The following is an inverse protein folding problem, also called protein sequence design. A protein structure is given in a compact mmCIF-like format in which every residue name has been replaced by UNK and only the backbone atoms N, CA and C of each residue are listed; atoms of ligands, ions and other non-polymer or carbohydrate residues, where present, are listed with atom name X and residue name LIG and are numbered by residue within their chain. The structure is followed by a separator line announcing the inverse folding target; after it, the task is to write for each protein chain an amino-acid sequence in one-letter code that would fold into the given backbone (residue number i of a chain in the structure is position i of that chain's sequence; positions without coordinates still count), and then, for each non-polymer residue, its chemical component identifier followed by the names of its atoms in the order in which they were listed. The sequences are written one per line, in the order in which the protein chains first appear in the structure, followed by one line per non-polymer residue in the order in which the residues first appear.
data_IF_815397910061
#
_entry.id   IF_815397910061
#
_cell.length_a   1.000
_cell.length_b   1.000
_cell.length_c   1.000
_cell.angle_alpha   90.00
_cell.angle_beta   90.00
_cell.angle_gamma   90.00
#
_symmetry.space_group_name_H-M   'P 1'
#
loop_
_entity.id
_entity.type
_entity.pdbx_description
1 polymer ?
#
# COMPACT_ATOMS: atom_id res chain seq x y z
N UNK A 1 -2.03 -34.83 -30.13
CA UNK A 1 -1.28 -33.54 -30.54
C UNK A 1 -2.02 -32.28 -29.99
N UNK A 2 -3.85 -32.08 -30.31
CA UNK A 2 -4.42 -31.44 -30.52
C UNK A 2 -4.23 -30.29 -28.98
N UNK A 3 -4.81 -31.65 -28.01
CA UNK A 3 -4.66 -30.96 -26.49
C UNK A 3 -3.95 -30.30 -25.72
N UNK A 4 -2.65 -30.87 -25.76
CA UNK A 4 -1.36 -29.75 -25.36
C UNK A 4 -1.43 -28.57 -26.03
N UNK A 5 -1.77 -28.43 -27.23
CA UNK A 5 -1.94 -26.81 -27.56
C UNK A 5 -3.11 -25.96 -26.94
N UNK A 6 -4.34 -26.71 -26.78
CA UNK A 6 -5.43 -26.38 -26.19
C UNK A 6 -4.92 -25.99 -24.82
N UNK A 7 -4.45 -26.33 -24.39
CA UNK A 7 -3.86 -25.77 -22.68
C UNK A 7 -2.61 -24.72 -22.58
N UNK A 8 -1.53 -24.79 -23.65
CA UNK A 8 -0.99 -23.46 -23.94
C UNK A 8 -1.89 -21.93 -24.03
N UNK A 9 -2.89 -22.14 -24.54
CA UNK A 9 -3.67 -21.44 -25.22
C UNK A 9 -4.21 -21.02 -24.24
N UNK A 10 -5.09 -21.53 -23.14
CA UNK A 10 -5.75 -21.19 -22.00
C UNK A 10 -5.10 -20.99 -21.08
N UNK A 11 -3.62 -21.09 -21.16
CA UNK A 11 -2.74 -20.92 -19.91
C UNK A 11 -2.07 -19.48 -20.14
N UNK A 12 -2.15 -18.85 -21.39
CA UNK A 12 -1.61 -17.56 -22.03
C UNK A 12 -2.87 -16.48 -21.28
N UNK A 13 -4.51 -16.84 -21.97
CA UNK A 13 -5.64 -16.28 -21.37
C UNK A 13 -5.73 -16.36 -20.52
N UNK A 14 -5.30 -17.00 -19.24
CA UNK A 14 -5.84 -16.41 -17.64
C UNK A 14 -4.32 -15.74 -17.15
N UNK A 15 -3.24 -15.34 -18.37
CA UNK A 15 -2.46 -14.65 -17.45
C UNK A 15 -2.66 -13.14 -17.99
N UNK A 16 -3.90 -12.85 -18.81
CA UNK A 16 -4.24 -11.50 -18.93
C UNK A 16 -5.16 -10.50 -18.09
N UNK A 17 -5.39 -11.21 -16.91
CA UNK A 17 -6.03 -10.57 -15.69
C UNK A 17 -5.29 -10.08 -14.92
N UNK A 18 -3.91 -9.35 -15.38
CA UNK A 18 -3.45 -8.18 -14.90
C UNK A 18 -4.06 -6.93 -15.05
N UNK A 19 -5.77 -6.93 -15.34
CA UNK A 19 -6.13 -5.75 -16.02
C UNK A 19 -6.41 -4.70 -15.02
N UNK A 20 -5.52 -3.72 -15.20
CA UNK A 20 -5.82 -2.59 -14.57
C UNK A 20 -4.93 -2.42 -13.31
N UNK A 21 -4.00 -2.03 -12.70
CA UNK A 21 -3.26 -1.00 -12.11
C UNK A 21 -2.55 -0.11 -12.40
N UNK A 22 -2.44 1.23 -11.49
CA UNK A 22 -1.79 2.31 -12.30
C UNK A 22 -0.32 1.89 -12.87
N UNK A 23 -0.29 2.14 -13.98
CA UNK A 23 1.36 1.60 -14.59
C UNK A 23 2.27 2.29 -13.61
N UNK A 24 3.27 2.08 -12.90
CA UNK A 24 4.38 2.41 -12.25
C UNK A 24 5.16 2.96 -13.45
N UNK A 25 5.34 2.69 -14.11
CA UNK A 25 6.49 2.66 -15.40
C UNK A 25 6.45 3.77 -16.52
N UNK A 26 5.12 4.76 -16.01
CA UNK A 26 5.19 5.61 -16.90
C UNK A 26 6.11 7.03 -17.00
N UNK A 27 5.78 7.55 -18.08
CA UNK A 27 7.21 8.91 -18.15
C UNK A 27 6.27 9.81 -17.17
N UNK A 28 5.39 9.95 -16.40
CA UNK A 28 4.98 11.03 -15.32
C UNK A 28 6.07 10.12 -14.17
N UNK A 29 5.78 9.10 -13.58
CA UNK A 29 6.59 8.37 -12.84
C UNK A 29 8.51 8.95 -12.58
N UNK A 30 8.45 8.38 -14.04
CA UNK A 30 10.44 8.63 -14.11
C UNK A 30 10.27 10.39 -13.82
N UNK A 31 9.56 11.16 -14.26
CA UNK A 31 9.47 12.69 -14.29
C UNK A 31 9.93 12.96 -12.68
N UNK A 32 8.67 12.35 -11.87
CA UNK A 32 8.80 12.42 -10.45
C UNK A 32 9.92 12.13 -9.91
N UNK A 33 10.74 10.92 -10.33
CA UNK A 33 12.19 10.23 -9.92
C UNK A 33 13.16 10.96 -9.89
N UNK A 34 13.14 11.86 -11.58
CA UNK A 34 13.69 12.98 -11.42
C UNK A 34 13.30 14.21 -10.94
N UNK A 35 13.00 14.53 -10.11
CA UNK A 35 12.31 16.17 -9.13
C UNK A 35 12.43 16.41 -10.43
N UNK A 36 11.78 16.32 -11.77
CA UNK A 36 11.16 17.63 -12.72
C UNK A 36 9.77 17.44 -12.87
N UNK A 37 9.17 17.99 -11.66
CA UNK A 37 7.85 18.43 -11.24
C UNK A 37 6.95 19.03 -12.19
N UNK A 38 7.55 20.31 -13.38
CA UNK A 38 7.08 20.70 -14.29
C UNK A 38 6.46 19.59 -15.53
N UNK A 39 7.85 18.76 -15.82
CA UNK A 39 7.72 17.85 -16.91
C UNK A 39 6.49 16.46 -16.40
N UNK A 40 6.90 16.44 -15.20
CA UNK A 40 5.59 15.27 -14.50
C UNK A 40 3.82 15.76 -14.59
N UNK A 41 3.74 16.94 -13.94
CA UNK A 41 2.66 17.70 -14.51
C UNK A 41 2.40 17.73 -16.20
N UNK A 42 2.87 17.98 -16.67
CA UNK A 42 2.54 17.79 -18.17
C UNK A 42 2.23 16.39 -18.88
N UNK A 43 2.97 15.74 -18.72
CA UNK A 43 2.59 14.05 -18.65
C UNK A 43 1.76 13.75 -17.83
N UNK A 44 1.15 14.10 -16.70
CA UNK A 44 -0.18 13.40 -15.67
C UNK A 44 -0.91 14.15 -16.87
N UNK A 45 -0.64 15.44 -17.16
CA UNK A 45 -2.15 16.07 -17.93
C UNK A 45 -2.23 15.19 -19.65
N UNK A 46 -1.19 14.46 -20.14
CA UNK A 46 -1.64 13.88 -21.21
C UNK A 46 -2.09 12.77 -20.94
N UNK A 47 -1.33 12.48 -19.95
CA UNK A 47 -2.54 11.14 -19.34
C UNK A 47 -3.69 10.77 -19.30
N UNK A 48 -4.36 11.98 -18.46
CA UNK A 48 -5.79 12.42 -18.07
C UNK A 48 -6.17 12.53 -19.19
N UNK A 49 -5.64 12.07 -20.58
CA UNK A 49 -7.07 12.43 -21.67
C UNK A 49 -6.88 10.77 -22.16
N UNK A 50 -5.82 9.77 -22.00
CA UNK A 50 -6.02 8.70 -22.38
C UNK A 50 -6.86 7.86 -21.03
N UNK A 51 -6.21 7.77 -19.92
CA UNK A 51 -6.82 7.62 -18.81
C UNK A 51 -6.83 8.46 -17.77
N UNK A 52 -8.29 8.76 -17.12
CA UNK A 52 -8.61 10.25 -16.26
C UNK A 52 -8.14 9.64 -14.80
N UNK A 53 -8.32 8.33 -14.70
CA UNK A 53 -7.72 7.58 -13.41
C UNK A 53 -6.73 8.41 -13.48
N UNK A 54 -5.86 7.44 -14.49
CA UNK A 54 -3.98 7.51 -14.06
C UNK A 54 -3.80 8.85 -13.64
N UNK A 55 -4.08 10.06 -14.64
CA UNK A 55 -3.85 10.97 -15.01
C UNK A 55 -3.95 11.75 -13.41
N UNK A 56 -4.95 11.98 -12.85
CA UNK A 56 -5.47 12.51 -11.67
C UNK A 56 -4.41 11.86 -10.47
N UNK A 57 -4.62 10.71 -10.70
CA UNK A 57 -3.68 9.77 -9.80
C UNK A 57 -1.96 10.39 -9.56
N UNK A 58 -1.32 10.39 -10.82
CA UNK A 58 -0.01 11.00 -11.06
C UNK A 58 0.14 12.30 -10.41
N UNK A 59 -0.62 13.44 -10.87
CA UNK A 59 -1.02 14.68 -10.31
C UNK A 59 -1.07 14.66 -9.05
N UNK A 60 -1.41 13.64 -7.94
CA UNK A 60 -1.68 13.60 -6.84
C UNK A 60 -0.42 13.28 -6.17
N UNK A 61 0.30 12.60 -6.98
CA UNK A 61 1.83 12.36 -6.28
C UNK A 61 2.70 13.54 -6.83
N UNK A 62 2.53 14.25 -7.55
CA UNK A 62 3.40 15.03 -8.27
C UNK A 62 3.34 16.49 -6.99
N UNK A 63 1.54 16.64 -6.91
CA UNK A 63 1.65 17.59 -5.35
C UNK A 63 2.06 16.85 -4.37
N UNK A 64 1.80 16.07 -3.70
CA UNK A 64 2.75 15.53 -2.03
C UNK A 64 4.31 15.67 -3.15
N UNK A 65 4.84 15.61 -3.77
CA UNK A 65 6.23 15.48 -3.66
C UNK A 65 6.51 16.67 -3.76
N UNK A 66 6.00 17.84 -4.65
CA UNK A 66 6.06 19.26 -4.10
C UNK A 66 5.54 19.85 -2.83
N UNK A 67 5.33 18.71 -1.84
CA UNK A 67 4.83 19.43 -0.80
C UNK A 67 3.60 20.11 -0.38
N UNK A 68 2.76 20.13 -1.85
CA UNK A 68 1.56 20.48 -1.44
C UNK A 68 0.01 19.49 -1.50
N UNK A 69 0.43 19.08 -0.04
CA UNK A 69 -0.28 18.18 0.45
C UNK A 69 -1.94 17.78 0.75
N UNK A 70 -2.48 19.41 0.69
CA UNK A 70 -4.11 19.44 0.52
C UNK A 70 -4.48 19.14 -1.07
N UNK A 71 -3.81 19.72 -2.31
CA UNK A 71 -3.78 19.78 -3.34
C UNK A 71 -3.84 18.01 -3.90
N UNK A 72 -2.84 17.49 -3.46
CA UNK A 72 -2.71 16.06 -3.16
C UNK A 72 -3.60 15.25 -2.75
N UNK A 73 -3.93 15.63 -1.67
CA UNK A 73 -5.11 14.99 -1.37
C UNK A 73 -6.58 15.08 -2.77
N UNK A 74 -6.44 16.56 -2.91
CA UNK A 74 -7.86 16.18 -3.59
C UNK A 74 -7.97 15.45 -4.82
N UNK A 75 -6.59 15.50 -5.70
CA UNK A 75 -6.40 14.96 -6.82
C UNK A 75 -6.62 13.41 -6.23
N UNK A 76 -5.88 12.73 -5.40
CA UNK A 76 -6.51 11.29 -4.81
C UNK A 76 -7.73 11.03 -5.08
N UNK A 77 -8.64 11.65 -4.19
CA UNK A 77 -9.83 11.91 -3.46
C UNK A 77 -10.96 11.65 -5.26
N UNK A 78 -10.56 13.11 -6.51
CA UNK A 78 -10.76 12.36 -7.97
C UNK A 78 -10.49 11.41 -8.49
N UNK A 79 -9.22 11.05 -8.30
CA UNK A 79 -9.20 9.60 -9.44
C UNK A 79 -9.43 8.42 -7.99
N UNK A 80 -9.92 8.37 -6.92
CA UNK A 80 -10.76 7.56 -6.57
C UNK A 80 -11.96 7.17 -6.94
N UNK A 81 -13.00 8.08 -7.52
CA UNK A 81 -14.18 8.25 -8.19
C UNK A 81 -13.99 8.26 -9.37
N UNK A 82 -12.74 7.90 -10.00
CA UNK A 82 -12.95 7.86 -11.44
C UNK A 82 -12.39 6.40 -11.71
N UNK A 83 -11.64 5.60 -10.74
CA UNK A 83 -11.40 4.62 -10.68
C UNK A 83 -13.11 3.32 -11.46
N UNK A 84 -12.11 2.76 -12.29
CA UNK A 84 -12.85 1.60 -12.52
C UNK A 84 -12.83 0.53 -12.41
N UNK A 85 -11.43 -0.05 -11.41
CA UNK A 85 -11.11 -1.49 -10.77
C UNK A 85 -11.36 -1.03 -9.58
N UNK A 86 -11.74 -1.74 -8.79
CA UNK A 86 -11.18 -1.86 -7.45
C UNK A 86 -9.86 -1.60 -6.73
N UNK A 87 -8.86 -2.38 -7.70
CA UNK A 87 -7.77 -2.17 -7.07
C UNK A 87 -7.46 -0.53 -7.28
N UNK A 88 -7.72 -0.35 -8.47
CA UNK A 88 -7.31 1.30 -8.81
C UNK A 88 -7.89 2.36 -7.36
N UNK A 89 -9.26 1.96 -6.85
CA UNK A 89 -9.78 2.90 -6.21
C UNK A 89 -9.44 2.28 -4.85
N UNK A 90 -8.91 1.06 -4.55
CA UNK A 90 -7.86 0.82 -2.85
C UNK A 90 -6.48 1.55 -3.05
N UNK A 91 -6.16 2.17 -4.24
CA UNK A 91 -4.82 2.10 -4.50
C UNK A 91 -5.14 4.01 -4.47
N UNK A 92 -5.58 4.59 -4.70
CA UNK A 92 -6.32 5.75 -4.77
C UNK A 92 -6.17 6.25 -3.04
N UNK A 93 -7.30 5.08 -2.21
CA UNK A 93 -7.50 5.41 -0.63
C UNK A 93 -6.41 5.26 -0.39
N UNK A 94 -5.36 4.28 -0.43
CA UNK A 94 -4.12 4.08 0.16
C UNK A 94 -3.25 5.20 -0.12
N UNK A 95 -2.77 6.27 -1.14
CA UNK A 95 -2.17 7.35 -1.33
C UNK A 95 -2.90 8.30 -0.90
N UNK A 96 -4.37 8.49 -0.79
CA UNK A 96 -4.81 9.46 0.28
C UNK A 96 -4.45 9.33 1.64
N UNK A 97 -4.29 8.60 2.19
CA UNK A 97 -4.36 8.34 3.46
C UNK A 97 -2.70 8.61 4.00
N UNK A 98 -1.65 7.90 2.94
CA UNK A 98 -0.48 8.66 3.46
C UNK A 98 -0.37 10.40 2.96
N UNK A 99 -1.00 10.61 2.46
CA UNK A 99 -0.69 12.14 2.24
C UNK A 99 -1.30 12.94 3.15
N UNK A 100 -2.52 12.04 4.08
CA UNK A 100 -3.29 12.78 5.10
C UNK A 100 -1.97 12.37 5.97
N UNK A 101 -1.08 11.55 6.27
CA UNK A 101 -0.27 11.14 7.17
C UNK A 101 0.66 12.04 7.10
N UNK A 102 1.26 12.40 6.11
CA UNK A 102 2.46 13.19 5.65
C UNK A 102 1.81 15.00 6.31
N UNK A 103 1.02 15.01 6.00
CA UNK A 103 0.16 15.95 7.03
C UNK A 103 0.28 16.28 8.13
N UNK A 104 0.24 15.42 8.69
CA UNK A 104 0.43 15.32 10.38
C UNK A 104 -0.72 15.00 10.55
N UNK A 105 -1.97 14.91 9.85
CA UNK A 105 -3.55 14.81 9.80
C UNK A 105 -3.88 13.57 10.70
N UNK A 106 -3.16 12.92 11.37
CA UNK A 106 -3.29 11.14 12.02
C UNK A 106 -4.63 10.76 11.84
N UNK A 107 -5.62 11.48 12.45
CA UNK A 107 -7.15 11.35 12.58
C UNK A 107 -7.68 10.92 11.14
N UNK A 108 -7.37 11.89 10.26
CA UNK A 108 -7.98 12.04 8.46
C UNK A 108 -7.11 10.65 8.01
N UNK A 109 -6.14 10.60 8.21
CA UNK A 109 -5.47 9.29 7.62
C UNK A 109 -5.93 7.96 8.39
N UNK A 110 -6.23 7.88 9.76
CA UNK A 110 -6.38 6.72 10.44
C UNK A 110 -8.06 6.48 9.14
N UNK A 111 -9.11 7.23 9.83
CA UNK A 111 -10.37 7.01 8.90
C UNK A 111 -10.08 7.07 7.47
N UNK A 112 -9.39 7.01 5.92
CA UNK A 112 -8.89 6.90 5.23
C UNK A 112 -8.73 5.64 5.08
N UNK A 113 -6.99 5.59 6.06
CA UNK A 113 -6.78 3.81 5.67
C UNK A 113 -8.27 2.77 6.65
N UNK A 114 -8.76 3.14 7.61
CA UNK A 114 -10.17 2.46 8.16
C UNK A 114 -11.03 1.80 7.23
N UNK A 115 -11.71 3.27 6.22
CA UNK A 115 -11.99 3.02 4.73
C UNK A 115 -11.59 1.74 3.76
N UNK A 116 -10.49 2.38 3.64
CA UNK A 116 -9.98 1.09 2.66
C UNK A 116 -9.92 -0.27 3.07
N UNK A 117 -9.55 -0.52 4.53
CA UNK A 117 -9.64 -1.59 5.26
C UNK A 117 -10.63 -2.42 4.83
N UNK A 118 -11.61 -1.85 5.09
CA UNK A 118 -13.05 -2.08 5.45
C UNK A 118 -13.64 -2.25 3.46
N UNK A 119 -13.36 -1.75 2.53
CA UNK A 119 -13.24 -1.75 0.95
C UNK A 119 -12.75 -3.14 0.38
N UNK A 120 -11.55 -3.51 1.15
CA UNK A 120 -10.71 -4.17 0.61
C UNK A 120 -11.30 -5.72 1.38
N UNK A 121 -11.37 -6.24 2.23
CA UNK A 121 -12.61 -7.08 3.11
C UNK A 121 -13.79 -7.11 2.37
N UNK A 122 -14.88 -6.09 1.86
CA UNK A 122 -15.43 -6.47 0.81
C UNK A 122 -15.32 -7.52 -0.49
N UNK A 123 -13.91 -7.69 -0.82
CA UNK A 123 -13.07 -8.25 -1.76
C UNK A 123 -12.19 -9.50 -1.92
N UNK A 124 -12.85 -9.96 -0.61
CA UNK A 124 -12.58 -10.65 0.14
C UNK A 124 -11.19 -11.36 -0.30
N UNK A 125 -10.42 -12.48 -0.45
CA UNK A 125 -9.22 -12.87 -0.64
C UNK A 125 -8.52 -11.88 -1.75
N UNK A 126 -9.08 -11.65 -2.47
CA UNK A 126 -8.69 -10.65 -4.02
C UNK A 126 -8.07 -10.02 -3.43
N UNK A 127 -8.38 -9.04 -2.58
CA UNK A 127 -7.59 -7.41 -1.94
C UNK A 127 -6.38 -7.70 -0.44
N UNK A 128 -6.54 -9.11 -0.05
CA UNK A 128 -5.70 -9.17 1.22
C UNK A 128 -4.58 -8.66 1.07
N UNK A 129 -3.76 -8.21 0.30
CA UNK A 129 -2.75 -7.45 0.54
C UNK A 129 -3.15 -6.38 0.64
N UNK A 130 -4.05 -5.72 0.06
CA UNK A 130 -4.11 -3.82 0.54
C UNK A 130 -4.72 -4.16 2.25
N UNK A 131 -5.95 -4.94 2.20
CA UNK A 131 -5.99 -5.44 3.68
C UNK A 131 -5.29 -5.25 4.84
N UNK A 132 -3.87 -6.22 4.21
CA UNK A 132 -2.70 -6.27 5.20
C UNK A 132 -1.60 -4.65 5.16
N UNK A 133 -1.85 -4.29 3.98
CA UNK A 133 -1.35 -2.69 3.86
C UNK A 133 -1.46 -1.44 4.68
N UNK A 134 -3.18 -1.53 4.55
CA UNK A 134 -4.00 -0.26 5.20
C UNK A 134 -4.21 -0.86 7.05
N UNK A 135 -3.85 -2.01 7.60
CA UNK A 135 -4.03 -2.86 9.25
C UNK A 135 -2.46 -2.63 9.11
N UNK A 136 -1.29 -1.89 8.25
CA UNK A 136 0.12 -1.86 8.75
C UNK A 136 0.18 -0.07 9.26
N UNK A 137 -0.30 0.55 8.26
CA UNK A 137 -0.93 1.86 8.51
C UNK A 137 -1.48 2.94 9.45
N UNK A 138 -2.60 2.00 9.73
CA UNK A 138 -3.32 2.10 10.74
C UNK A 138 -2.68 1.71 11.90
N UNK A 139 -2.12 0.63 12.17
CA UNK A 139 -0.92 0.60 13.35
C UNK A 139 0.15 1.76 13.90
N UNK A 140 0.70 1.93 12.93
CA UNK A 140 1.52 3.14 12.57
C UNK A 140 1.05 4.50 13.51
N UNK A 141 -0.32 4.76 12.99
CA UNK A 141 -0.83 5.75 13.14
C UNK A 141 -1.07 5.99 14.83
N UNK A 142 -1.83 4.34 14.81
CA UNK A 142 -2.19 4.14 16.29
C UNK A 142 -0.89 4.34 17.23
N UNK A 143 0.49 3.55 17.14
CA UNK A 143 1.61 3.91 17.71
C UNK A 143 2.26 5.44 17.55
N UNK A 144 2.20 6.46 16.70
CA UNK A 144 2.56 7.39 17.16
C UNK A 144 1.17 8.32 17.95
N UNK A 145 -0.03 7.69 18.12
CA UNK A 145 -1.33 8.06 19.47
C UNK A 145 -1.04 7.94 20.54
N UNK A 146 -0.18 7.09 20.56
CA UNK A 146 -0.06 6.50 22.03
C UNK A 146 -0.93 5.36 22.34
N UNK A 147 -1.73 4.61 20.89
CA UNK A 147 -2.91 3.68 21.27
C UNK A 147 -2.27 2.24 20.98
N UNK A 148 -1.06 1.65 22.42
CA UNK A 148 -0.50 0.61 21.60
C UNK A 148 -1.57 -0.73 21.83
N UNK A 149 -2.17 -0.71 22.33
CA UNK A 149 -3.03 -1.94 22.58
C UNK A 149 -3.58 -1.94 20.80
N UNK A 150 -4.48 -0.56 20.42
CA UNK A 150 -4.73 -0.73 19.24
C UNK A 150 -3.96 -0.81 17.81
N UNK A 151 -2.88 -0.44 18.27
CA UNK A 151 -2.14 -0.46 17.57
C UNK A 151 -1.35 -1.96 17.28
N UNK A 152 -1.02 -2.84 18.67
CA UNK A 152 -1.02 -4.36 18.64
C UNK A 152 -2.14 -5.26 17.77
N UNK A 153 -3.19 -5.19 18.04
CA UNK A 153 -4.62 -5.18 17.61
C UNK A 153 -4.15 -4.74 15.83
N UNK A 154 -4.04 -3.98 15.01
CA UNK A 154 -4.01 -3.89 14.06
C UNK A 154 -2.71 -4.37 12.99
N UNK A 155 -1.68 -4.63 14.01
CA UNK A 155 -0.58 -5.47 13.53
C UNK A 155 -0.82 -6.98 13.81
N UNK A 156 -1.09 -7.49 14.73
CA UNK A 156 -1.90 -8.73 14.66
C UNK A 156 -2.90 -9.70 13.41
N UNK A 157 -3.78 -8.39 13.13
CA UNK A 157 -4.85 -8.43 11.99
C UNK A 157 -3.71 -8.37 10.50
N UNK A 158 -2.75 -7.67 10.48
CA UNK A 158 -1.89 -7.40 9.49
C UNK A 158 -1.29 -8.79 9.36
N UNK A 159 -0.75 -9.68 10.35
CA UNK A 159 -0.17 -10.94 10.27
C UNK A 159 -1.03 -11.88 9.68
N UNK A 160 -1.62 -11.97 10.02
CA UNK A 160 -2.88 -13.59 9.64
C UNK A 160 -2.75 -13.05 8.07
N UNK A 161 -3.39 -11.47 7.70
CA UNK A 161 -3.10 -11.17 6.02
C UNK A 161 -2.05 -11.21 5.17
N UNK A 162 -0.96 -11.85 5.84
CA UNK A 162 0.71 -11.68 5.18
C UNK A 162 0.87 -12.87 4.41
N UNK A 163 1.00 -12.83 3.38
CA UNK A 163 1.31 -13.72 1.99
C UNK A 163 2.59 -14.45 1.93
N UNK A 164 3.69 -13.60 2.51
CA UNK A 164 5.85 -13.80 2.18
C UNK A 164 5.66 -13.48 3.09
N UNK A 165 7.15 -14.60 3.12
CA UNK A 165 8.07 -14.30 4.51
C UNK A 165 8.45 -12.72 4.84
N UNK A 166 8.31 -11.64 4.16
CA UNK A 166 8.86 -10.38 4.29
C UNK A 166 7.80 -9.89 4.93
N UNK A 167 6.28 -10.03 4.33
CA UNK A 167 5.26 -9.15 4.68
C UNK A 167 5.14 -9.95 6.27
N UNK A 168 5.43 -11.25 6.66
CA UNK A 168 5.72 -11.33 8.13
C UNK A 168 6.43 -10.83 9.07
N UNK A 169 7.90 -11.16 8.45
CA UNK A 169 8.72 -10.50 9.41
C UNK A 169 8.56 -8.63 9.81
N UNK A 170 7.94 -8.18 8.54
CA UNK A 170 7.64 -6.70 9.34
C UNK A 170 6.35 -6.61 9.80
N UNK A 171 5.39 -7.48 9.92
CA UNK A 171 4.56 -7.32 11.12
C UNK A 171 5.19 -8.26 12.30
N UNK A 172 5.90 -9.00 12.39
CA UNK A 172 6.86 -9.36 13.78
C UNK A 172 7.52 -8.13 14.23
N UNK A 173 8.11 -7.47 13.48
CA UNK A 173 8.35 -6.53 14.11
C UNK A 173 8.25 -5.22 14.62
N UNK A 174 6.90 -5.27 13.89
CA UNK A 174 5.72 -3.77 14.60
C UNK A 174 5.18 -4.69 15.66
N UNK A 175 4.84 -6.27 15.91
CA UNK A 175 4.28 -6.88 16.76
C UNK A 175 5.16 -6.22 18.33
N UNK A 176 6.47 -7.04 17.87
CA UNK A 176 7.57 -6.62 18.72
C UNK A 176 7.56 -5.48 19.68
N UNK A 177 7.54 -4.20 18.40
CA UNK A 177 7.47 -2.56 19.42
C UNK A 177 6.47 -2.98 20.06
N UNK A 178 5.06 -3.04 19.72
CA UNK A 178 4.37 -2.39 20.24
C UNK A 178 4.04 -3.31 21.70
N UNK A 179 4.29 -4.46 21.32
CA UNK A 179 4.49 -5.65 22.95
C UNK A 179 5.53 -5.17 23.73
N UNK A 180 6.85 -4.26 23.21
CA UNK A 180 7.95 -3.57 24.09
C UNK A 180 7.18 -2.25 24.77
N UNK A 181 6.23 -1.66 23.95
CA UNK A 181 5.49 -0.75 24.42
C UNK A 181 4.66 -0.23 25.83
N UNK A 182 4.36 -2.07 25.73
CA UNK A 182 3.34 -2.05 26.49
C UNK A 182 3.98 -2.86 27.59
N UNK A 183 5.24 -2.85 27.44
CA UNK A 183 6.19 -3.71 28.39
C UNK A 183 6.02 -5.74 28.73
N UNK A 184 5.71 -5.92 27.31
CA UNK A 184 5.37 -7.73 27.24
C UNK A 184 6.77 -8.06 27.00
N UNK A 185 7.81 -7.87 27.33
CA UNK A 185 8.94 -8.12 26.94
C UNK A 185 9.27 -9.21 26.65
N UNK A 186 8.73 -10.45 27.11
CA UNK A 186 9.27 -11.94 26.46
C UNK A 186 8.33 -12.16 25.19
N UNK A 187 7.29 -11.83 24.78
CA UNK A 187 6.58 -11.35 23.66
C UNK A 187 7.25 -10.59 22.82
N UNK A 188 7.98 -9.68 23.32
CA UNK A 188 8.48 -8.69 22.08
C UNK A 188 9.78 -9.24 21.89
N UNK A 189 10.62 -10.22 22.77
CA UNK A 189 11.85 -11.00 22.29
C UNK A 189 11.47 -12.23 21.62
N UNK A 190 10.01 -12.81 21.95
CA UNK A 190 10.09 -13.75 20.79
C UNK A 190 9.82 -13.47 19.82
N UNK A 191 8.69 -12.36 18.95
CA UNK A 191 8.44 -11.61 17.91
C UNK A 191 9.97 -11.10 17.08
N UNK A 192 10.73 -10.27 17.85
CA UNK A 192 11.76 -9.70 17.22
C UNK A 192 12.50 -10.91 16.83
N UNK A 193 12.76 -12.24 17.60
CA UNK A 193 13.47 -13.30 16.91
C UNK A 193 13.02 -13.95 15.66
N UNK A 194 11.50 -14.15 15.91
CA UNK A 194 11.07 -14.70 14.50
C UNK A 194 10.67 -13.24 13.25
N UNK A 195 10.82 -12.68 13.54
CA UNK A 195 11.08 -11.04 12.66
C UNK A 195 12.42 -11.60 11.92
N UNK A 196 13.70 -11.17 13.07
CA UNK A 196 14.94 -11.77 12.24
C UNK A 196 15.05 -12.75 11.60
N UNK A 197 14.70 -13.88 11.79
CA UNK A 197 14.98 -15.48 11.15
C UNK A 197 13.78 -15.02 9.69
N UNK A 198 12.90 -14.64 9.64
CA UNK A 198 12.13 -14.37 8.00
C UNK A 198 13.26 -13.10 7.09
N UNK A 199 13.53 -12.19 8.12
CA UNK A 199 14.45 -11.13 7.22
C UNK A 199 15.81 -11.64 6.70
N UNK A 200 16.47 -12.64 7.78
CA UNK A 200 17.01 -13.32 6.96
C UNK A 200 17.14 -14.25 5.91
N UNK A 201 16.47 -15.30 5.98
CA UNK A 201 15.63 -15.98 5.20
C UNK A 201 15.38 -15.54 3.55
N UNK A 202 14.78 -13.86 3.60
CA UNK A 202 14.75 -13.19 2.33
C UNK A 202 15.65 -12.39 1.96
N UNK A 203 16.98 -12.58 2.68
CA UNK A 203 18.02 -11.74 2.38
C UNK A 203 17.91 -10.49 2.24
N UNK A 204 17.47 -9.84 3.35
CA UNK A 204 17.52 -8.45 4.25
C UNK A 204 18.39 -8.45 5.57
N UNK A 205 18.89 -9.36 5.94
CA UNK A 205 20.07 -9.42 6.36
C UNK A 205 21.37 -10.21 5.72
N UNK A 206 22.36 -8.93 5.14
CA UNK A 206 23.46 -9.70 4.79
C UNK A 206 24.10 -10.21 5.47
N UNK A 207 24.30 -11.66 5.77
CA UNK A 207 25.61 -12.76 6.51
C UNK A 207 26.67 -11.49 6.59
N UNK A 208 27.33 -10.55 7.29
CA UNK A 208 28.46 -10.23 7.32
C UNK A 208 29.95 -11.47 7.57
#
# INVERSE_FOLDING_TARGET
MIKQFTLILIFKLLFINNVYAYNLENNCEKAIQGNNFKAATDEAIKLSKDNAFDGEFCLGKVFVNENKLDDGIKQFEKSEKLAQHPADQLLAIMFKGLAYKEKNDLNQAFNVFNTGYETAKLGNSKFVQFERRFLIQMGNIQESLKKHEDAYESYAKSLKASSNDEERAESYDKLARSAAYQKYYDRAREYSLKGSVLYKKTGYCLDE
#
